data_IF_410776890503
#
_entry.id   IF_410776890503
#
_cell.length_a   1.000
_cell.length_b   1.000
_cell.length_c   1.000
_cell.angle_alpha   90.00
_cell.angle_beta   90.00
_cell.angle_gamma   90.00
#
_symmetry.space_group_name_H-M   'P 1'
#
loop_
_entity.id
_entity.type
_entity.pdbx_description
1 polymer ?
#
# COMPACT_ATOMS: atom_id res chain seq x y z
N UNK A 1 -3.96 35.69 -13.73
CA UNK A 1 -3.44 34.61 -13.23
C UNK A 1 -2.29 34.41 -13.24
N UNK A 2 -1.23 34.61 -12.62
CA UNK A 2 0.09 34.43 -12.96
C UNK A 2 0.27 32.87 -12.29
N UNK A 3 0.16 31.92 -12.85
CA UNK A 3 0.58 30.50 -12.26
C UNK A 3 2.19 30.60 -12.39
N UNK A 4 2.59 30.66 -11.09
CA UNK A 4 3.90 30.18 -10.79
C UNK A 4 4.56 28.53 -11.56
N UNK A 5 5.14 28.53 -12.37
CA UNK A 5 5.07 26.84 -12.25
C UNK A 5 5.92 26.26 -11.00
N UNK A 6 5.03 25.32 -11.02
CA UNK A 6 5.59 24.42 -10.04
C UNK A 6 6.98 24.01 -10.10
N UNK A 7 8.00 24.22 -8.86
CA UNK A 7 8.73 23.41 -8.94
C UNK A 7 8.84 22.17 -9.41
N UNK A 8 10.12 21.74 -10.41
CA UNK A 8 9.94 20.69 -10.84
C UNK A 8 9.86 19.48 -10.11
N UNK A 9 8.65 18.93 -9.46
CA UNK A 9 8.84 17.89 -8.58
C UNK A 9 9.85 16.54 -8.93
N UNK A 10 11.08 16.23 -8.19
CA UNK A 10 12.18 15.33 -8.91
C UNK A 10 11.54 14.52 -9.55
N UNK A 11 11.86 13.67 -10.77
CA UNK A 11 11.27 12.67 -11.51
C UNK A 11 11.49 11.60 -10.50
N UNK A 12 10.27 10.83 -9.80
CA UNK A 12 9.99 9.64 -9.73
C UNK A 12 10.67 8.59 -10.16
N UNK A 13 11.54 7.94 -9.41
CA UNK A 13 12.59 6.14 -10.74
C UNK A 13 12.43 5.02 -8.99
N UNK A 14 12.18 3.98 -9.90
CA UNK A 14 12.83 2.86 -8.95
C UNK A 14 14.21 2.73 -8.72
N UNK A 15 14.47 2.81 -7.25
CA UNK A 15 15.64 1.76 -6.43
C UNK A 15 15.59 0.73 -6.05
N UNK A 16 16.80 -0.31 -6.49
CA UNK A 16 16.51 -1.44 -6.41
C UNK A 16 17.63 -1.59 -5.26
N UNK A 17 18.44 -2.98 -4.26
CA UNK A 17 19.20 -2.95 -3.68
C UNK A 17 18.90 -4.38 -2.99
N UNK A 18 19.80 -5.43 -2.26
CA UNK A 18 19.51 -6.47 -1.39
C UNK A 18 19.27 -6.23 -0.27
N UNK A 19 18.18 -6.97 0.27
CA UNK A 19 17.98 -7.24 1.36
C UNK A 19 19.64 -7.49 1.95
N UNK A 20 19.76 -6.96 3.52
CA UNK A 20 21.11 -7.30 4.07
C UNK A 20 20.95 -8.39 5.14
N UNK A 21 22.03 -8.80 5.17
CA UNK A 21 22.11 -10.19 6.52
C UNK A 21 22.94 -9.86 7.68
N UNK A 22 22.71 -8.79 8.37
CA UNK A 22 23.43 -8.22 9.28
C UNK A 22 22.55 -8.49 10.60
N UNK A 23 21.31 -8.81 10.87
CA UNK A 23 20.32 -8.82 11.62
C UNK A 23 19.60 -10.09 11.70
N UNK A 24 20.38 -10.81 10.57
CA UNK A 24 19.50 -12.53 9.94
C UNK A 24 19.21 -13.52 10.92
N UNK A 25 20.43 -13.84 11.89
CA UNK A 25 20.43 -14.50 13.03
C UNK A 25 19.43 -14.16 14.00
N UNK A 26 19.01 -12.80 14.59
CA UNK A 26 18.19 -12.19 15.14
C UNK A 26 16.86 -12.83 14.72
N UNK A 27 16.22 -12.10 13.68
CA UNK A 27 15.19 -12.96 12.63
C UNK A 27 14.99 -14.35 13.25
N UNK A 28 16.13 -14.92 12.74
CA UNK A 28 15.70 -16.73 12.55
C UNK A 28 15.51 -17.50 13.97
N UNK A 29 16.39 -16.46 15.39
CA UNK A 29 15.85 -16.62 16.28
C UNK A 29 14.54 -16.49 16.88
N UNK A 30 14.29 -15.36 16.32
CA UNK A 30 12.84 -15.08 17.01
C UNK A 30 11.65 -16.15 15.86
N UNK A 31 11.76 -16.81 14.98
CA UNK A 31 10.84 -17.62 14.30
C UNK A 31 11.38 -19.01 14.27
N UNK A 32 12.51 -19.41 15.20
CA UNK A 32 12.18 -20.58 15.95
C UNK A 32 11.83 -20.67 17.13
N UNK A 33 10.93 -19.63 17.57
CA UNK A 33 10.01 -19.43 18.82
C UNK A 33 8.73 -19.97 18.93
N UNK A 34 8.04 -20.59 19.52
CA UNK A 34 6.63 -20.69 19.36
C UNK A 34 5.83 -19.32 19.16
N UNK A 35 5.07 -19.42 17.92
CA UNK A 35 4.43 -17.96 17.48
C UNK A 35 3.76 -17.44 18.61
N UNK A 36 3.27 -18.14 19.84
CA UNK A 36 2.44 -17.36 20.72
C UNK A 36 3.42 -16.72 21.55
N UNK A 37 4.57 -16.43 21.28
CA UNK A 37 5.55 -15.83 22.09
C UNK A 37 6.10 -14.96 21.13
N UNK A 38 5.89 -14.99 20.21
CA UNK A 38 6.22 -13.52 19.22
C UNK A 38 5.95 -12.24 19.46
N UNK A 39 4.55 -12.28 19.73
CA UNK A 39 4.20 -10.74 20.48
C UNK A 39 5.39 -10.19 21.94
N UNK A 40 5.12 -11.20 22.66
CA UNK A 40 6.16 -11.02 23.75
C UNK A 40 7.66 -10.36 23.80
N UNK A 41 8.23 -11.29 22.52
CA UNK A 41 9.39 -10.90 21.66
C UNK A 41 9.69 -10.06 21.56
N UNK A 42 8.61 -9.47 20.23
CA UNK A 42 8.53 -8.13 19.71
C UNK A 42 8.22 -7.01 20.35
N UNK A 43 7.36 -7.03 21.40
CA UNK A 43 7.63 -6.20 22.56
C UNK A 43 8.73 -5.40 23.01
N UNK A 44 9.49 -6.47 23.21
CA UNK A 44 10.72 -5.89 23.73
C UNK A 44 11.89 -4.70 22.93
N UNK A 45 10.92 -4.49 21.71
CA UNK A 45 12.01 -3.15 20.47
C UNK A 45 12.91 -4.21 19.55
N UNK A 46 13.02 -5.58 19.97
CA UNK A 46 14.09 -6.43 19.17
C UNK A 46 13.70 -6.66 18.00
N UNK A 47 12.76 -6.89 17.51
CA UNK A 47 11.65 -7.20 16.53
C UNK A 47 11.84 -6.00 14.94
N UNK A 48 11.61 -4.78 15.70
CA UNK A 48 11.73 -3.93 14.74
C UNK A 48 13.19 -3.67 14.79
N UNK A 49 14.32 -3.08 15.25
CA UNK A 49 15.33 -2.97 14.99
C UNK A 49 16.42 -4.36 14.38
N UNK A 50 15.66 -5.50 14.38
CA UNK A 50 16.11 -6.75 13.27
C UNK A 50 15.34 -5.97 11.89
N UNK A 51 14.96 -5.93 12.18
CA UNK A 51 13.52 -5.51 10.79
C UNK A 51 14.40 -4.75 9.85
N UNK A 52 14.82 -3.39 10.42
CA UNK A 52 15.42 -2.36 9.97
C UNK A 52 16.78 -2.72 9.31
N UNK A 53 17.39 -3.14 10.36
CA UNK A 53 18.51 -3.49 10.08
C UNK A 53 18.85 -4.31 9.11
N UNK A 54 17.91 -5.03 8.78
CA UNK A 54 18.19 -5.88 7.08
C UNK A 54 17.66 -5.12 6.24
N UNK A 55 17.02 -4.10 6.39
CA UNK A 55 16.60 -3.41 5.20
C UNK A 55 17.88 -2.57 4.39
N UNK A 56 18.27 -2.60 3.42
CA UNK A 56 18.96 -1.75 2.68
C UNK A 56 19.19 -0.23 2.86
N UNK A 57 20.15 0.36 3.26
CA UNK A 57 20.10 1.58 3.67
C UNK A 57 20.12 2.66 2.86
N UNK A 58 19.77 2.17 1.39
CA UNK A 58 19.59 3.35 0.50
C UNK A 58 17.90 3.56 0.66
N UNK A 59 17.33 2.60 0.91
CA UNK A 59 15.79 2.12 1.41
C UNK A 59 15.49 3.21 2.37
N UNK A 60 16.36 2.65 3.88
CA UNK A 60 16.09 3.54 4.53
C UNK A 60 15.74 5.15 4.64
N UNK A 61 16.95 5.54 3.70
CA UNK A 61 17.22 7.31 3.32
C UNK A 61 15.66 7.46 2.39
N UNK A 62 15.52 6.54 1.40
CA UNK A 62 13.88 6.90 1.32
C UNK A 62 12.89 7.09 1.87
N UNK A 63 12.46 6.37 2.87
CA UNK A 63 11.87 6.23 4.26
C UNK A 63 11.75 7.50 4.80
N UNK A 64 13.40 7.87 5.21
CA UNK A 64 13.63 8.83 5.79
C UNK A 64 12.96 10.60 5.27
N UNK A 65 13.60 10.39 4.16
CA UNK A 65 13.28 11.80 2.99
C UNK A 65 11.54 11.34 3.21
N UNK A 66 10.95 10.79 2.86
CA UNK A 66 9.61 10.34 1.81
C UNK A 66 8.75 10.65 3.32
N UNK A 67 8.70 9.75 4.41
CA UNK A 67 8.11 9.58 5.74
C UNK A 67 8.32 10.43 7.09
N UNK A 68 9.59 11.33 6.64
CA UNK A 68 10.22 11.99 7.47
C UNK A 68 10.46 10.99 9.03
N UNK A 69 10.48 9.25 8.46
CA UNK A 69 10.91 8.50 10.17
C UNK A 69 12.40 8.47 10.33
N UNK A 70 12.93 9.01 11.08
CA UNK A 70 14.45 8.21 11.79
C UNK A 70 14.52 6.80 11.58
N UNK A 71 16.03 6.30 11.42
CA UNK A 71 15.99 4.80 11.41
C UNK A 71 15.41 4.03 13.09
N UNK A 72 15.41 4.89 13.69
CA UNK A 72 14.75 4.67 15.31
C UNK A 72 13.67 4.62 15.27
N UNK A 73 13.25 5.82 14.41
CA UNK A 73 11.30 5.96 14.67
C UNK A 73 10.76 4.78 13.60
N UNK A 74 11.42 4.09 13.10
CA UNK A 74 10.75 3.63 11.93
C UNK A 74 10.96 1.69 12.22
N UNK A 75 12.11 1.50 13.01
CA UNK A 75 12.10 0.63 14.42
C UNK A 75 10.63 0.36 15.48
N UNK A 76 10.90 1.68 16.44
CA UNK A 76 9.50 1.83 17.10
C UNK A 76 8.01 1.49 16.50
N UNK A 77 7.90 2.17 15.23
CA UNK A 77 6.54 1.76 14.53
C UNK A 77 6.31 0.44 13.96
N UNK A 78 7.54 -0.28 13.84
CA UNK A 78 7.50 -1.67 13.79
C UNK A 78 6.92 -2.24 14.62
N UNK A 79 7.79 -2.14 15.86
CA UNK A 79 7.75 -2.63 16.95
C UNK A 79 6.13 -2.37 17.68
N UNK A 80 5.56 -1.27 17.75
CA UNK A 80 4.21 -1.03 17.76
C UNK A 80 3.07 -1.93 16.81
N UNK A 81 3.59 -2.06 15.42
CA UNK A 81 2.72 -2.95 15.14
C UNK A 81 2.51 -4.51 15.19
N UNK A 82 3.67 -4.72 15.51
CA UNK A 82 3.51 -6.15 16.42
C UNK A 82 2.90 -6.41 17.68
N UNK A 83 2.49 -5.47 18.48
CA UNK A 83 1.85 -5.46 19.74
C UNK A 83 0.67 -4.97 19.44
N UNK A 84 -0.23 -4.11 18.12
CA UNK A 84 -1.79 -4.30 17.80
C UNK A 84 -2.09 -5.32 16.74
N UNK A 85 -1.42 -5.88 15.87
CA UNK A 85 -1.67 -6.72 14.79
C UNK A 85 -2.09 -8.11 14.91
N UNK A 86 -2.62 -8.96 14.19
CA UNK A 86 -2.89 -10.44 14.11
C UNK A 86 -1.25 -11.11 14.36
N UNK A 87 -1.42 -11.82 15.49
CA UNK A 87 -0.35 -12.77 15.43
C UNK A 87 0.47 -13.66 14.14
N UNK A 88 -0.18 -13.69 13.41
CA UNK A 88 0.21 -14.73 12.60
C UNK A 88 0.23 -13.84 11.01
N UNK A 89 -0.30 -12.35 11.03
CA UNK A 89 0.35 -11.74 10.03
C UNK A 89 1.43 -11.25 10.42
N UNK A 90 1.92 -10.99 11.81
CA UNK A 90 2.95 -10.60 12.10
C UNK A 90 4.08 -11.07 11.62
N UNK A 91 3.79 -12.61 12.79
CA UNK A 91 5.26 -13.55 12.24
C UNK A 91 5.19 -13.93 10.84
N UNK A 92 4.04 -14.10 10.28
CA UNK A 92 4.55 -14.27 8.72
C UNK A 92 5.54 -13.19 7.83
N UNK A 93 5.22 -11.82 8.47
CA UNK A 93 5.97 -10.83 8.20
C UNK A 93 7.66 -11.19 8.14
N UNK A 94 7.59 -11.58 9.61
CA UNK A 94 8.70 -11.44 10.36
C UNK A 94 9.37 -12.56 9.29
N UNK A 95 8.87 -13.63 9.40
CA UNK A 95 9.39 -14.74 8.29
C UNK A 95 9.84 -14.86 6.89
N UNK A 96 9.04 -13.78 6.64
CA UNK A 96 9.12 -12.97 5.27
C UNK A 96 10.75 -12.50 5.31
N UNK A 97 10.79 -11.35 5.94
CA UNK A 97 12.25 -10.91 5.76
C UNK A 97 13.25 -11.83 6.53
N UNK A 98 13.13 -12.55 7.07
CA UNK A 98 13.99 -13.42 7.60
C UNK A 98 14.52 -14.24 7.01
N UNK A 99 13.37 -14.54 5.58
CA UNK A 99 13.92 -15.33 4.51
C UNK A 99 14.20 -15.03 3.55
N UNK A 100 14.06 -13.54 2.81
CA UNK A 100 14.50 -12.83 2.17
C UNK A 100 15.96 -12.17 2.48
N UNK A 101 16.07 -12.13 3.77
CA UNK A 101 17.52 -11.57 4.44
C UNK A 101 18.73 -13.11 3.99
N UNK A 102 17.91 -14.02 4.46
CA UNK A 102 18.85 -15.29 4.11
C UNK A 102 19.08 -15.58 2.57
N UNK A 103 18.86 -15.03 1.31
CA UNK A 103 18.98 -15.33 0.30
C UNK A 103 19.61 -13.66 -0.48
N UNK A 104 19.53 -13.04 0.31
CA UNK A 104 19.73 -11.49 -0.23
C UNK A 104 18.77 -10.74 -0.80
N UNK A 105 17.52 -11.30 -0.89
CA UNK A 105 16.67 -10.97 -2.14
C UNK A 105 16.85 -9.90 -2.47
N UNK A 106 16.74 -9.70 -3.66
CA UNK A 106 16.77 -8.45 -4.09
C UNK A 106 15.24 -7.65 -4.43
N UNK A 107 15.36 -6.35 -3.92
CA UNK A 107 14.19 -5.77 -3.53
C UNK A 107 14.14 -4.54 -4.57
N UNK A 108 12.62 -3.71 -5.11
CA UNK A 108 12.51 -2.27 -5.63
C UNK A 108 11.70 -1.61 -4.94
N UNK A 109 11.79 -0.12 -4.48
CA UNK A 109 10.90 0.42 -4.94
C UNK A 109 10.92 2.04 -5.11
N UNK A 110 9.68 2.82 -5.26
CA UNK A 110 9.57 3.36 -6.07
C UNK A 110 10.30 4.88 -4.92
N UNK A 111 11.26 5.70 -5.03
CA UNK A 111 11.61 7.05 -4.88
C UNK A 111 11.61 8.12 -5.80
N UNK A 112 10.68 9.50 -5.03
CA UNK A 112 10.14 9.29 -3.85
C UNK A 112 9.02 8.55 -3.44
N UNK A 113 8.73 7.87 -1.99
CA UNK A 113 7.57 7.39 -2.04
C UNK A 113 6.46 7.85 -2.20
N UNK A 114 5.18 7.34 -2.92
CA UNK A 114 4.26 8.29 -3.61
C UNK A 114 3.15 8.44 -2.84
N UNK A 115 3.21 7.38 -1.35
CA UNK A 115 2.14 7.94 -0.56
C UNK A 115 2.84 7.80 0.93
N UNK A 116 2.25 7.77 2.11
CA UNK A 116 2.23 8.03 3.50
C UNK A 116 2.39 6.58 4.16
N UNK A 117 2.97 6.32 5.08
CA UNK A 117 2.56 4.95 6.00
C UNK A 117 1.36 5.49 6.98
N UNK A 118 0.97 6.31 6.97
CA UNK A 118 -0.72 6.24 7.56
C UNK A 118 -1.83 6.24 6.89
N UNK A 119 -1.28 5.87 5.79
CA UNK A 119 -2.33 5.13 4.52
C UNK A 119 -2.83 3.86 4.55
N UNK A 120 -1.77 3.18 6.09
CA UNK A 120 -1.66 1.68 6.29
C UNK A 120 -2.17 1.39 7.92
N UNK A 121 -2.84 0.27 7.50
CA UNK A 121 -3.05 0.31 9.28
C UNK A 121 -1.84 0.00 10.33
N UNK A 122 -1.05 -0.57 9.76
CA UNK A 122 0.04 -0.57 10.75
C UNK A 122 1.55 -0.67 9.41
N UNK A 123 2.69 -0.63 10.16
CA UNK A 123 4.09 -0.20 9.11
C UNK A 123 4.64 -1.78 8.51
N UNK A 124 3.68 -2.75 9.21
CA UNK A 124 4.50 -4.13 7.79
C UNK A 124 3.46 -3.77 6.65
N UNK A 125 2.26 -3.60 6.95
CA UNK A 125 1.14 -3.39 5.82
C UNK A 125 1.95 -2.12 4.95
N UNK A 126 2.97 -0.33 5.71
CA UNK A 126 3.04 0.31 4.69
C UNK A 126 4.32 -0.16 4.01
N UNK A 127 5.28 -1.26 4.08
CA UNK A 127 6.41 -1.72 3.53
C UNK A 127 6.12 -2.97 2.90
N UNK A 128 4.88 -3.65 3.33
CA UNK A 128 4.69 -4.24 2.02
C UNK A 128 4.06 -4.29 0.79
N UNK A 129 3.49 -2.69 0.74
CA UNK A 129 3.31 -1.89 0.05
C UNK A 129 4.23 -1.39 -0.64
N UNK A 130 5.24 -0.70 -0.36
CA UNK A 130 6.85 -0.03 -0.64
C UNK A 130 7.01 -1.26 -1.42
N UNK A 131 7.27 -2.53 -1.10
CA UNK A 131 8.29 -3.44 -1.45
C UNK A 131 7.99 -3.94 -2.89
N UNK A 132 8.47 -4.18 -4.06
CA UNK A 132 8.22 -4.40 -5.13
C UNK A 132 9.35 -5.77 -5.69
N UNK A 133 8.74 -6.39 -6.50
CA UNK A 133 9.83 -7.22 -7.39
C UNK A 133 10.80 -6.72 -8.63
N UNK A 134 11.55 -6.87 -8.31
CA UNK A 134 12.59 -6.28 -9.19
C UNK A 134 12.26 -6.45 -10.93
N UNK A 135 11.73 -7.71 -11.05
CA UNK A 135 11.47 -8.29 -12.44
C UNK A 135 10.35 -7.88 -12.99
N UNK A 136 9.96 -6.88 -12.75
CA UNK A 136 8.50 -6.16 -12.47
C UNK A 136 8.30 -4.89 -12.67
N UNK A 137 9.39 -3.97 -12.27
CA UNK A 137 9.23 -2.48 -11.98
C UNK A 137 9.27 -1.62 -13.74
N UNK A 138 9.75 -2.53 -14.46
CA UNK A 138 9.46 -2.13 -16.45
C UNK A 138 8.02 -2.13 -16.70
N UNK A 139 7.38 -2.77 -16.20
CA UNK A 139 6.04 -3.13 -16.21
C UNK A 139 5.01 -2.47 -15.60
N UNK A 140 4.07 -3.00 -14.78
CA UNK A 140 3.40 -3.61 -13.80
C UNK A 140 3.83 -3.94 -12.53
N UNK A 141 4.17 -3.10 -11.87
CA UNK A 141 4.31 -3.48 -10.49
C UNK A 141 4.54 -4.44 -9.47
N UNK A 142 4.76 -5.28 -9.72
CA UNK A 142 3.87 -6.81 -8.62
C UNK A 142 4.82 -7.22 -7.32
N UNK A 143 3.95 -7.20 -6.21
CA UNK A 143 4.63 -7.58 -4.89
C UNK A 143 4.93 -8.89 -4.83
N UNK A 144 6.33 -9.25 -3.57
CA UNK A 144 5.98 -10.25 -3.76
C UNK A 144 4.76 -11.25 -2.86
N UNK A 145 4.66 -12.05 -3.36
CA UNK A 145 2.98 -13.13 -2.79
C UNK A 145 3.45 -13.72 -1.36
N UNK A 146 4.59 -14.22 -1.03
CA UNK A 146 4.39 -14.43 0.52
C UNK A 146 4.91 -13.55 1.31
N UNK A 147 4.95 -12.07 0.81
CA UNK A 147 5.28 -11.00 2.25
C UNK A 147 4.02 -10.75 2.24
N UNK A 148 3.09 -11.29 3.45
CA UNK A 148 1.73 -11.21 3.96
C UNK A 148 1.25 -9.15 3.36
N UNK A 149 0.12 -9.27 2.49
CA UNK A 149 -0.48 -7.80 1.87
C UNK A 149 -0.72 -7.14 3.33
N UNK A 150 -0.24 -5.58 3.14
CA UNK A 150 -0.86 -4.76 3.90
C UNK A 150 -2.53 -4.26 3.82
N UNK A 151 -2.96 -4.17 4.78
CA UNK A 151 -4.56 -3.23 5.01
C UNK A 151 -4.26 -1.41 5.47
N UNK A 152 -5.55 -1.38 4.08
CA UNK A 152 -5.34 0.15 4.52
C UNK A 152 -5.84 0.77 5.50
N UNK A 153 -5.58 1.81 6.25
CA UNK A 153 -5.83 2.29 7.18
C UNK A 153 -7.54 2.56 6.95
N UNK A 154 -8.05 2.67 7.82
CA UNK A 154 -9.66 3.39 7.98
C UNK A 154 -9.95 4.35 8.62
N UNK A 155 -10.58 5.29 7.97
CA UNK A 155 -10.69 6.61 8.10
C UNK A 155 -9.81 7.48 7.43
N UNK A 156 -9.04 6.61 6.68
CA UNK A 156 -7.67 7.75 6.14
C UNK A 156 -8.22 7.99 4.67
N UNK A 157 -7.77 9.31 4.28
CA UNK A 157 -7.77 9.11 2.91
C UNK A 157 -6.61 8.82 2.27
N UNK A 158 -6.33 8.22 0.95
CA UNK A 158 -5.20 7.65 0.15
C UNK A 158 -5.76 8.19 -0.98
N UNK A 159 -4.96 8.77 -2.12
CA UNK A 159 -4.81 9.73 -3.11
C UNK A 159 -4.13 9.07 -3.91
N UNK A 160 -4.47 8.87 -5.10
CA UNK A 160 -3.97 8.23 -6.41
C UNK A 160 -3.43 9.23 -7.38
N UNK A 161 -2.26 9.16 -8.29
CA UNK A 161 -2.14 10.22 -9.23
C UNK A 161 -0.79 9.90 -9.78
N UNK A 162 -0.55 10.70 -10.85
CA UNK A 162 0.39 10.33 -12.04
C UNK A 162 1.60 10.39 -11.34
N UNK A 163 2.01 10.78 -10.16
CA UNK A 163 3.31 10.90 -9.06
C UNK A 163 3.52 9.55 -9.14
N UNK A 164 2.65 8.35 -8.80
CA UNK A 164 2.86 7.05 -8.74
C UNK A 164 3.85 6.44 -9.91
N UNK A 165 4.57 6.17 -10.37
CA UNK A 165 4.69 5.15 -11.19
C UNK A 165 4.18 3.51 -11.74
N UNK A 166 3.30 3.29 -10.90
CA UNK A 166 2.47 2.30 -10.87
C UNK A 166 1.40 3.15 -11.24
N UNK A 167 0.70 4.41 -11.54
CA UNK A 167 -0.19 5.00 -11.93
C UNK A 167 -0.21 5.02 -13.44
N UNK A 168 1.06 5.03 -14.38
CA UNK A 168 0.62 5.23 -15.84
C UNK A 168 0.88 4.03 -16.18
N UNK A 169 1.24 2.91 -15.70
CA UNK A 169 1.63 1.47 -16.09
C UNK A 169 -0.25 0.96 -15.40
N UNK A 170 -0.64 0.88 -14.74
CA UNK A 170 -1.78 0.27 -14.14
C UNK A 170 -2.91 1.47 -15.49
N UNK A 171 -2.78 2.38 -15.81
CA UNK A 171 -3.67 3.33 -16.58
C UNK A 171 -3.41 2.59 -18.19
N UNK A 172 -2.28 1.76 -18.66
CA UNK A 172 -1.82 1.05 -19.50
C UNK A 172 -2.75 -0.57 -20.04
N UNK A 173 -2.83 -0.93 -18.42
CA UNK A 173 -3.33 -2.58 -18.10
C UNK A 173 -5.12 -1.90 -18.45
N UNK A 174 -5.43 -0.98 -18.15
CA UNK A 174 -6.75 -0.35 -17.89
C UNK A 174 -7.91 -1.15 -19.14
N UNK A 175 -7.28 -0.74 -20.57
CA UNK A 175 -8.15 -1.89 -21.25
C UNK A 175 -8.43 -3.20 -21.44
N UNK A 176 -7.52 -3.82 -20.87
CA UNK A 176 -7.52 -5.47 -20.98
C UNK A 176 -8.05 -6.19 -19.57
N UNK A 177 -7.71 -4.87 -18.42
CA UNK A 177 -8.68 -5.03 -17.52
C UNK A 177 -10.41 -4.95 -17.35
N UNK A 178 -10.70 -4.44 -18.43
CA UNK A 178 -12.34 -3.80 -18.82
C UNK A 178 -12.72 -5.08 -19.56
N UNK A 179 -12.02 -5.28 -20.21
CA UNK A 179 -12.62 -5.99 -21.22
C UNK A 179 -12.24 -7.98 -19.89
N UNK A 180 -11.26 -8.29 -19.30
CA UNK A 180 -11.92 -9.06 -18.31
C UNK A 180 -13.12 -8.48 -17.22
N UNK A 181 -13.11 -7.56 -17.02
CA UNK A 181 -14.58 -6.93 -15.88
C UNK A 181 -15.96 -7.30 -16.93
N UNK A 182 -16.01 -7.03 -18.10
CA UNK A 182 -16.70 -7.10 -19.12
C UNK A 182 -16.82 -8.74 -18.89
N UNK A 183 -16.30 -9.63 -19.27
CA UNK A 183 -16.02 -11.21 -18.92
C UNK A 183 -15.94 -11.42 -17.87
N UNK A 184 -15.66 -11.09 -16.83
CA UNK A 184 -16.40 -11.66 -15.25
C UNK A 184 -17.51 -11.47 -14.71
N UNK A 185 -18.23 -11.65 -14.28
CA UNK A 185 -19.41 -11.40 -13.08
C UNK A 185 -18.98 -11.10 -11.43
N UNK A 186 -17.64 -11.28 -11.18
CA UNK A 186 -17.62 -11.95 -10.15
C UNK A 186 -16.71 -10.83 -9.54
N UNK A 187 -16.47 -9.68 -8.50
CA UNK A 187 -15.69 -9.16 -7.76
C UNK A 187 -13.94 -9.47 -7.76
N UNK A 188 -14.13 -11.13 -7.11
CA UNK A 188 -13.70 -11.83 -6.55
C UNK A 188 -12.24 -12.13 -7.56
N UNK A 189 -12.61 -12.31 -8.76
CA UNK A 189 -11.74 -12.56 -10.25
C UNK A 189 -10.99 -11.40 -10.47
N UNK A 190 -11.07 -10.62 -10.15
CA UNK A 190 -10.47 -8.97 -10.31
C UNK A 190 -9.79 -8.40 -8.86
N UNK A 191 -10.57 -9.34 -7.81
CA UNK A 191 -9.20 -8.78 -6.70
C UNK A 191 -8.35 -9.46 -6.32
N UNK A 192 -8.56 -10.75 -6.94
CA UNK A 192 -7.18 -12.00 -7.04
C UNK A 192 -6.28 -10.93 -8.03
N UNK A 193 -6.69 -10.64 -9.75
CA UNK A 193 -5.60 -9.85 -9.74
C UNK A 193 -4.50 -8.38 -9.34
N UNK A 194 -5.69 -8.03 -8.84
CA UNK A 194 -5.01 -6.66 -7.66
C UNK A 194 -4.69 -7.26 -6.69
N UNK A 195 -4.58 -7.95 -5.67
CA UNK A 195 -3.88 -8.02 -5.31
C UNK A 195 -2.45 -8.96 -5.31
N UNK A 196 -2.02 -9.03 -6.68
CA UNK A 196 -0.38 -9.20 -7.17
C UNK A 196 0.02 -7.87 -7.06
N UNK A 197 -0.84 -6.55 -7.22
CA UNK A 197 -0.78 -5.13 -7.88
C UNK A 197 0.56 -4.58 -6.02
N UNK A 198 1.65 -4.07 -6.74
CA UNK A 198 2.43 -3.85 -5.51
C UNK A 198 2.04 -2.16 -5.13
N UNK A 199 2.23 -1.38 -4.43
CA UNK A 199 2.07 0.19 -4.09
C UNK A 199 0.85 -0.06 -3.64
N UNK A 200 0.38 1.41 -2.85
CA UNK A 200 -0.78 1.99 -2.26
C UNK A 200 -2.23 1.73 -3.72
N UNK A 201 -1.66 1.84 -4.52
CA UNK A 201 -2.74 1.78 -5.49
C UNK A 201 -3.36 0.16 -5.69
N UNK A 202 -2.39 -0.69 -6.08
CA UNK A 202 -2.71 -2.13 -6.06
C UNK A 202 -3.37 -2.50 -4.64
N UNK A 203 -3.37 -2.23 -3.51
CA UNK A 203 -3.83 -2.24 -2.56
C UNK A 203 -5.60 -1.44 -2.26
N UNK A 204 -5.56 -0.27 -2.77
CA UNK A 204 -6.77 0.38 -3.02
C UNK A 204 -7.66 0.14 -3.80
N UNK A 205 -7.15 -0.39 -5.35
CA UNK A 205 -7.95 -1.03 -6.07
C UNK A 205 -8.87 -2.29 -5.63
N UNK A 206 -7.75 -3.25 -4.86
CA UNK A 206 -8.21 -4.20 -4.16
C UNK A 206 -9.39 -4.60 -3.51
N UNK A 207 -9.27 -3.39 -2.22
CA UNK A 207 -10.19 -3.10 -1.43
C UNK A 207 -11.36 -2.39 -1.82
N UNK A 208 -11.33 -1.25 -2.68
CA UNK A 208 -12.51 -0.76 -3.61
C UNK A 208 -13.46 -1.75 -4.54
N UNK A 209 -12.43 -3.02 -4.82
CA UNK A 209 -12.96 -3.68 -5.59
C UNK A 209 -14.38 -4.89 -4.35
N UNK A 210 -15.14 -4.37 -4.53
CA UNK A 210 -16.11 -5.17 -3.82
C UNK A 210 -17.71 -5.39 -4.91
N UNK A 211 -18.47 -6.08 -4.37
CA UNK A 211 -19.62 -6.78 -5.18
C UNK A 211 -21.10 -5.41 -4.85
N UNK A 212 -20.90 -5.05 -3.34
CA UNK A 212 -21.90 -4.11 -2.31
C UNK A 212 -20.95 -2.80 -2.26
N UNK A 213 -21.39 -1.49 -2.25
CA UNK A 213 -20.81 -0.37 -1.52
C UNK A 213 -22.06 0.30 -0.78
N UNK A 214 -21.54 0.09 0.24
CA UNK A 214 -22.64 0.92 1.27
C UNK A 214 -22.02 3.07 1.61
N UNK A 215 -23.32 3.05 2.80
CA UNK A 215 -22.95 4.99 2.65
C UNK A 215 -22.73 4.73 4.10
N UNK A 216 -21.54 5.38 4.25
CA UNK A 216 -21.58 5.32 6.00
C UNK A 216 -21.12 6.79 6.70
N UNK A 217 -21.78 7.59 5.04
CA UNK A 217 -22.07 9.39 5.21
C UNK A 217 -23.80 9.48 5.04
N UNK A 218 -24.24 9.30 6.24
CA UNK A 218 -25.56 9.26 6.41
C UNK A 218 -26.00 11.17 7.00
N UNK A 219 -27.08 11.62 5.61
CA UNK A 219 -27.79 12.86 5.78
C UNK A 219 -28.87 12.96 6.86
N UNK A 220 -29.14 13.84 7.34
CA UNK A 220 -30.19 13.76 8.48
C UNK A 220 -31.64 13.08 7.83
N UNK A 221 -31.79 12.84 6.72
CA UNK A 221 -32.53 12.35 5.79
C UNK A 221 -32.53 10.65 5.73
N UNK A 222 -31.31 10.26 6.57
CA UNK A 222 -31.00 9.00 5.82
C UNK A 222 -30.48 8.66 4.66
N UNK A 223 -29.86 9.28 3.63
CA UNK A 223 -29.56 9.25 2.48
C UNK A 223 -28.14 9.61 2.32
N UNK A 224 -27.66 9.03 1.09
CA UNK A 224 -26.07 9.25 1.50
C UNK A 224 -25.88 10.25 0.67
N UNK A 225 -25.16 11.32 2.19
CA UNK A 225 -24.59 12.55 1.71
C UNK A 225 -22.97 12.52 0.83
N UNK A 226 -23.55 12.33 -0.39
CA UNK A 226 -22.08 12.81 -1.00
C UNK A 226 -22.01 13.87 -1.83
N UNK A 227 -20.93 14.57 -1.48
CA UNK A 227 -21.10 15.98 -2.23
C UNK A 227 -20.52 16.07 -3.72
N UNK A 228 -20.38 16.96 -3.79
CA UNK A 228 -20.20 17.34 -5.67
C UNK A 228 -18.92 16.53 -6.61
N UNK A 229 -18.15 16.00 -5.65
CA UNK A 229 -17.17 15.13 -6.11
C UNK A 229 -16.92 14.00 -5.72
N UNK A 230 -17.74 13.16 -5.08
CA UNK A 230 -18.04 12.34 -4.99
C UNK A 230 -18.52 11.40 -5.02
N UNK A 231 -18.61 9.89 -5.47
CA UNK A 231 -19.24 9.32 -6.27
C UNK A 231 -19.19 7.75 -5.16
N UNK A 232 -20.46 7.30 -5.28
CA UNK A 232 -20.69 6.00 -4.63
C UNK A 232 -20.66 5.22 -5.41
N UNK A 233 -20.03 4.12 -6.44
CA UNK A 233 -20.45 2.79 -6.96
C UNK A 233 -21.75 2.43 -6.94
N UNK A 234 -22.60 1.99 -7.55
CA UNK A 234 -23.66 1.20 -7.49
C UNK A 234 -23.39 -0.13 -7.41
N UNK A 235 -22.25 -0.67 -8.12
CA UNK A 235 -21.38 -2.05 -8.19
C UNK A 235 -19.90 -1.69 -8.71
N UNK A 236 -19.52 -2.88 -9.02
CA UNK A 236 -18.04 -2.78 -9.01
C UNK A 236 -17.63 -2.50 -10.73
N UNK A 237 -18.54 -2.50 -11.28
CA UNK A 237 -18.30 -2.02 -12.89
C UNK A 237 -18.18 -0.41 -13.01
N UNK A 238 -19.34 -0.24 -12.35
CA UNK A 238 -19.60 1.10 -12.37
C UNK A 238 -18.27 1.93 -11.43
N UNK A 239 -17.51 1.28 -10.76
CA UNK A 239 -16.63 1.72 -10.14
C UNK A 239 -15.13 1.92 -11.16
N UNK A 240 -15.29 0.66 -11.76
CA UNK A 240 -14.06 0.49 -12.72
C UNK A 240 -14.45 1.66 -14.18
N UNK A 241 -15.43 1.53 -14.43
CA UNK A 241 -15.84 2.92 -15.76
C UNK A 241 -15.51 4.16 -15.10
N UNK A 242 -15.08 4.75 -13.78
CA UNK A 242 -15.04 5.62 -13.31
C UNK A 242 -13.61 5.63 -12.89
N UNK A 243 -13.07 5.04 -12.27
CA UNK A 243 -11.26 4.73 -12.42
C UNK A 243 -10.30 4.95 -13.93
N UNK A 244 -11.12 4.43 -14.79
CA UNK A 244 -10.77 4.45 -15.93
C UNK A 244 -10.89 5.44 -16.70
N UNK A 245 -11.95 6.56 -16.35
CA UNK A 245 -12.41 7.88 -16.43
C UNK A 245 -11.52 8.94 -16.20
N UNK A 246 -11.20 8.51 -14.91
CA UNK A 246 -10.70 9.60 -14.11
C UNK A 246 -9.09 9.31 -14.49
N UNK A 247 -8.39 8.14 -14.74
CA UNK A 247 -6.71 8.01 -15.43
C UNK A 247 -6.53 8.24 -16.64
N UNK A 248 -7.20 7.78 -17.42
CA UNK A 248 -7.55 8.38 -18.54
C UNK A 248 -7.40 9.73 -18.98
N UNK A 249 -8.32 10.53 -18.00
CA UNK A 249 -8.48 12.23 -17.74
C UNK A 249 -6.64 12.64 -17.13
N UNK A 250 -5.41 11.83 -16.71
CA UNK A 250 -4.30 12.47 -15.84
C UNK A 250 -4.75 12.68 -14.98
N UNK A 251 -6.01 12.76 -14.06
CA UNK A 251 -6.36 13.41 -12.56
C UNK A 251 -6.02 12.24 -11.53
N UNK A 252 -5.74 13.26 -10.60
CA UNK A 252 -5.35 12.58 -9.21
C UNK A 252 -6.98 12.10 -8.73
N UNK A 253 -7.42 10.82 -8.22
CA UNK A 253 -8.41 10.49 -7.38
C UNK A 253 -8.36 9.87 -6.16
N UNK A 254 -8.73 10.29 -5.11
CA UNK A 254 -8.80 9.78 -3.58
C UNK A 254 -10.14 8.73 -3.22
N UNK A 255 -9.61 7.63 -2.01
CA UNK A 255 -10.77 7.25 -1.48
C UNK A 255 -10.46 6.80 -0.61
N UNK A 256 -11.38 6.43 0.63
CA UNK A 256 -11.47 5.99 2.08
C UNK A 256 -11.98 4.62 2.23
N UNK A 257 -11.53 3.72 2.83
CA UNK A 257 -12.06 2.59 3.90
C UNK A 257 -12.74 3.49 5.07
N UNK A 258 -13.72 3.44 5.15
CA UNK A 258 -14.99 3.64 6.26
C UNK A 258 -15.14 5.49 6.31
N UNK A 259 -14.98 6.06 7.59
CA UNK A 259 -15.61 7.25 7.52
C UNK A 259 -14.46 8.29 8.18
N UNK A 260 -14.37 9.08 6.98
CA UNK A 260 -13.34 10.25 7.35
C UNK A 260 -14.21 11.44 7.91
N UNK A 261 -12.91 12.34 8.83
CA UNK A 261 -13.58 13.61 9.23
C UNK A 261 -13.57 15.09 8.48
N UNK A 262 -12.08 14.94 7.24
CA UNK A 262 -11.62 15.75 6.25
C UNK A 262 -12.20 14.91 4.70
N UNK A 263 -12.82 15.95 4.24
CA UNK A 263 -12.98 15.55 3.34
C UNK A 263 -12.28 16.18 2.11
N UNK A 264 -11.67 15.63 0.95
CA UNK A 264 -10.94 15.49 -0.11
C UNK A 264 -11.47 16.65 -1.42
N UNK A 265 -10.91 17.16 -1.74
CA UNK A 265 -11.41 18.54 -2.75
C UNK A 265 -11.60 17.87 -4.11
N UNK A 266 -10.38 16.78 -4.32
CA UNK A 266 -10.93 16.06 -5.32
C UNK A 266 -11.68 14.80 -5.79
N UNK A 267 -11.68 14.23 -6.72
CA UNK A 267 -13.06 12.74 -7.01
C UNK A 267 -12.35 11.91 -5.78
N UNK A 268 -13.65 10.97 -5.43
CA UNK A 268 -13.60 10.84 -4.40
C UNK A 268 -14.47 9.37 -4.17
N UNK A 269 -14.02 8.29 -4.25
CA UNK A 269 -14.57 7.01 -4.12
C UNK A 269 -15.14 6.98 -2.43
N UNK A 270 -16.01 6.30 -2.24
CA UNK A 270 -16.63 5.67 -0.85
C UNK A 270 -16.88 4.34 -0.98
N UNK A 271 -16.56 3.59 -0.19
CA UNK A 271 -16.87 2.10 -0.04
C UNK A 271 -17.54 1.89 1.08
#
# INVERSE_FOLDING_TARGET
>A
MYTYPDPLLPSSVFKCDLIGNSANHLLQNIIGLPRERTPDICGSDLCGTAIVEVLPESLITSISESWNLSHHALAVKINDATRTSLSDYVFSSIEWYSTASSINQRICWQDPIPFSHNSFADMFGALSALITRPDTIDKLPLRFKSLPPGWLAAGQQVCLGPNDLAYEQIKKELPDLREKIKQTVEAKNIRDILDDWAGVIGRGLFHLTVDRYRCTLLSETGECALESNMIRPTNFRMLWDNINKVMTSNKKFCFSLGTIIEKPGEFWIQD
#
